data_IF_895803962108
#
_entry.id   IF_895803962108
#
_cell.length_a   1.000
_cell.length_b   1.000
_cell.length_c   1.000
_cell.angle_alpha   90.00
_cell.angle_beta   90.00
_cell.angle_gamma   90.00
#
_symmetry.space_group_name_H-M   'P 1'
#
loop_
_entity.id
_entity.type
_entity.pdbx_description
1 polymer ?
#
# COMPACT_ATOMS: atom_id res chain seq x y z
N UNK A 1 -32.77 36.03 25.88
CA UNK A 1 -31.98 34.75 25.65
C UNK A 1 -32.04 33.85 26.89
N UNK A 2 -32.05 32.71 27.23
CA UNK A 2 -32.00 32.17 28.58
C UNK A 2 -30.52 31.16 28.50
N UNK A 3 -30.13 31.62 29.74
CA UNK A 3 -28.70 31.41 30.60
C UNK A 3 -28.13 30.15 29.25
N UNK A 4 -29.16 29.31 29.47
CA UNK A 4 -28.54 27.86 29.07
C UNK A 4 -28.04 27.59 28.01
N UNK A 5 -29.04 28.35 26.91
CA UNK A 5 -28.52 28.64 25.42
C UNK A 5 -27.70 29.43 25.40
N UNK A 6 -26.76 30.61 26.00
CA UNK A 6 -25.97 31.20 25.80
C UNK A 6 -24.97 30.39 26.28
N UNK A 7 -24.78 29.75 27.45
CA UNK A 7 -23.58 28.63 27.39
C UNK A 7 -23.63 27.59 26.34
N UNK A 8 -24.38 26.92 25.96
CA UNK A 8 -24.87 25.72 24.45
C UNK A 8 -23.88 26.77 23.49
N UNK A 9 -24.53 27.90 23.34
CA UNK A 9 -23.92 28.66 22.47
C UNK A 9 -22.56 28.95 22.76
N UNK A 10 -21.41 29.63 23.60
CA UNK A 10 -20.31 29.49 23.87
C UNK A 10 -19.62 28.16 23.48
N UNK A 11 -20.18 27.34 24.34
CA UNK A 11 -19.49 25.95 24.12
C UNK A 11 -19.25 25.13 22.82
N UNK A 12 -20.62 25.45 21.51
CA UNK A 12 -20.27 25.06 20.29
C UNK A 12 -19.35 26.36 19.49
N UNK A 13 -19.17 27.48 19.75
CA UNK A 13 -17.86 28.25 19.50
C UNK A 13 -16.51 28.12 19.73
N UNK A 14 -16.73 27.48 21.36
CA UNK A 14 -15.03 26.91 21.70
C UNK A 14 -15.06 25.96 20.97
N UNK A 15 -15.55 24.85 21.13
CA UNK A 15 -15.31 23.08 20.14
C UNK A 15 -15.04 23.71 18.78
N UNK A 16 -15.68 24.64 17.84
CA UNK A 16 -15.08 25.12 17.12
C UNK A 16 -14.03 25.41 16.73
N UNK A 17 -13.62 26.57 17.99
CA UNK A 17 -12.68 27.19 17.56
C UNK A 17 -11.41 26.36 18.10
N UNK A 18 -11.73 25.48 19.05
CA UNK A 18 -10.46 24.30 18.94
C UNK A 18 -10.21 23.21 18.25
N UNK A 19 -11.48 23.08 17.66
CA UNK A 19 -11.37 21.75 16.42
C UNK A 19 -10.50 22.84 15.20
N UNK A 20 -11.04 24.13 14.56
CA UNK A 20 -10.23 24.95 13.78
C UNK A 20 -8.91 25.04 14.61
N UNK A 21 -8.06 25.33 15.89
CA UNK A 21 -6.96 25.28 16.12
C UNK A 21 -5.83 23.96 16.16
N UNK A 22 -7.24 22.86 15.90
CA UNK A 22 -6.40 21.77 15.92
C UNK A 22 -5.80 21.05 14.40
N UNK A 23 -6.86 21.56 13.26
CA UNK A 23 -6.90 21.32 12.19
C UNK A 23 -5.78 22.09 11.77
N UNK A 24 -5.06 23.36 11.94
CA UNK A 24 -4.30 24.06 11.62
C UNK A 24 -3.11 23.57 12.48
N UNK A 25 -3.16 23.30 13.30
CA UNK A 25 -1.92 22.94 14.45
C UNK A 25 -1.03 21.40 13.18
N UNK A 26 -1.94 20.33 13.29
CA UNK A 26 -1.76 19.38 12.71
C UNK A 26 -1.09 20.11 10.85
N UNK A 27 -1.67 20.48 10.13
CA UNK A 27 -1.61 21.21 8.86
C UNK A 27 -0.47 21.69 8.70
N UNK A 28 -0.13 22.59 9.77
CA UNK A 28 1.40 22.69 10.33
C UNK A 28 2.14 21.77 10.98
N UNK A 29 1.93 20.90 11.39
CA UNK A 29 3.10 19.80 11.39
C UNK A 29 3.29 19.03 10.35
N UNK A 30 2.50 18.40 9.32
CA UNK A 30 2.38 17.92 8.55
C UNK A 30 3.24 18.75 7.72
N UNK A 31 2.90 20.02 7.51
CA UNK A 31 3.97 21.12 6.62
C UNK A 31 4.71 21.24 7.22
N UNK A 32 5.91 20.98 8.48
CA UNK A 32 6.58 21.06 8.38
C UNK A 32 7.64 19.59 8.51
N UNK A 33 7.03 18.67 8.22
CA UNK A 33 7.70 17.44 8.67
C UNK A 33 8.15 17.41 6.87
N UNK A 34 7.18 17.88 5.89
CA UNK A 34 7.49 17.91 4.31
C UNK A 34 8.10 18.96 4.23
N UNK A 35 8.25 20.28 5.33
CA UNK A 35 9.01 21.14 5.17
C UNK A 35 10.55 20.50 5.61
N UNK A 36 10.39 20.40 6.71
CA UNK A 36 12.09 19.42 6.93
C UNK A 36 12.66 18.33 6.08
N UNK A 37 11.80 18.01 5.22
CA UNK A 37 12.35 16.56 4.50
C UNK A 37 12.57 17.21 3.17
N UNK A 38 12.11 18.46 2.72
CA UNK A 38 12.32 19.43 1.67
C UNK A 38 13.30 20.28 2.23
N UNK A 39 13.51 20.96 3.23
CA UNK A 39 14.84 21.39 3.95
C UNK A 39 16.36 20.63 4.23
N UNK A 40 16.09 18.78 3.71
CA UNK A 40 17.17 18.26 3.91
C UNK A 40 17.33 17.61 2.26
N UNK A 41 16.46 18.01 1.84
CA UNK A 41 16.57 17.99 0.00
C UNK A 41 17.26 19.61 -1.04
N UNK A 42 16.82 20.51 0.04
CA UNK A 42 17.16 22.11 -0.25
C UNK A 42 18.44 22.00 -0.15
N UNK A 43 18.96 22.02 0.94
CA UNK A 43 20.26 21.84 2.07
C UNK A 43 21.31 21.96 0.64
N UNK A 44 22.61 22.78 1.20
CA UNK A 44 23.25 22.83 0.08
C UNK A 44 24.11 21.53 0.26
N UNK A 45 23.93 20.70 -1.07
CA UNK A 45 24.74 19.92 -1.56
C UNK A 45 26.19 19.99 -1.94
N UNK A 46 27.05 19.18 -2.25
CA UNK A 46 28.48 19.07 -3.40
C UNK A 46 27.47 19.06 -4.46
N UNK A 47 27.57 19.84 -5.72
CA UNK A 47 27.66 19.48 -7.23
C UNK A 47 27.55 18.21 -7.68
N UNK A 48 28.11 17.54 -6.97
CA UNK A 48 28.07 15.47 -7.42
C UNK A 48 27.03 14.80 -6.54
N UNK A 49 26.65 15.41 -6.00
CA UNK A 49 25.53 14.69 -4.81
C UNK A 49 24.05 14.26 -5.81
N UNK A 50 24.46 12.56 -5.75
CA UNK A 50 23.23 11.62 -6.35
C UNK A 50 21.75 11.53 -5.16
N UNK A 51 20.73 11.87 -6.73
CA UNK A 51 19.53 11.50 -5.92
C UNK A 51 19.46 10.09 -6.41
N UNK A 52 18.42 9.16 -5.05
CA UNK A 52 18.04 8.07 -5.03
C UNK A 52 16.38 8.27 -4.72
N UNK A 53 15.24 8.69 -5.69
CA UNK A 53 14.24 8.73 -5.57
C UNK A 53 13.44 7.29 -6.29
N UNK A 54 12.49 7.31 -4.99
CA UNK A 54 11.51 5.99 -5.37
C UNK A 54 9.97 6.29 -5.24
N UNK A 55 9.56 5.02 -5.98
CA UNK A 55 7.98 5.25 -5.62
C UNK A 55 7.35 3.51 -5.40
N UNK A 56 6.77 3.51 -4.37
CA UNK A 56 6.22 2.46 -4.32
C UNK A 56 4.86 2.78 -3.57
N UNK A 57 4.07 1.66 -3.96
CA UNK A 57 2.69 1.29 -3.51
C UNK A 57 3.01 0.68 -2.02
N UNK A 58 3.53 -0.28 -1.27
CA UNK A 58 3.59 -1.46 -0.73
C UNK A 58 4.73 -1.13 -0.05
N UNK A 59 5.68 -0.46 -0.21
CA UNK A 59 7.11 -0.14 0.32
C UNK A 59 8.47 -1.08 0.08
N UNK A 60 8.06 -2.21 -1.06
CA UNK A 60 9.62 -2.82 -1.38
C UNK A 60 10.76 -1.62 -2.14
N UNK A 61 9.64 -0.65 -3.12
CA UNK A 61 10.59 0.47 -3.43
C UNK A 61 11.49 0.62 -2.90
N UNK A 62 10.76 1.54 -1.89
CA UNK A 62 11.40 2.25 -0.79
C UNK A 62 12.82 1.50 0.00
N UNK A 63 12.27 0.22 0.22
CA UNK A 63 13.46 -0.53 0.70
C UNK A 63 14.78 -0.46 0.00
N UNK A 64 14.11 -1.11 -1.22
CA UNK A 64 15.67 -1.14 -2.14
C UNK A 64 16.37 0.45 -2.33
N UNK A 65 15.39 1.13 -2.57
CA UNK A 65 16.08 2.88 -2.27
C UNK A 65 16.79 3.03 -1.43
N UNK A 66 16.82 2.58 0.14
CA UNK A 66 17.04 2.70 1.09
C UNK A 66 18.64 1.78 0.73
N UNK A 67 18.74 0.58 0.64
CA UNK A 67 19.78 -0.25 0.31
C UNK A 67 20.80 0.45 -0.39
N UNK A 68 19.59 0.98 -1.87
CA UNK A 68 20.44 1.67 -2.81
C UNK A 68 21.53 2.59 -2.06
N UNK A 69 20.75 3.85 -1.79
CA UNK A 69 21.96 4.67 -0.85
C UNK A 69 22.72 4.35 0.35
N UNK A 70 22.15 3.71 0.66
CA UNK A 70 23.49 2.77 1.64
C UNK A 70 24.49 2.42 1.27
N UNK A 71 24.54 1.50 0.01
CA UNK A 71 25.58 1.20 -0.60
C UNK A 71 26.41 2.18 -1.53
N UNK A 72 25.36 2.79 -1.95
CA UNK A 72 26.53 3.93 -2.55
C UNK A 72 27.18 5.17 -1.45
N UNK A 73 26.58 5.37 -0.30
CA UNK A 73 26.80 6.02 0.62
C UNK A 73 28.33 5.27 1.32
N UNK A 74 28.28 4.18 1.47
CA UNK A 74 29.43 2.98 1.58
C UNK A 74 30.63 3.11 1.14
N UNK A 75 29.98 3.47 -0.05
CA UNK A 75 31.18 4.04 -0.94
C UNK A 75 31.86 5.45 -1.34
N UNK A 76 31.45 6.43 -0.30
CA UNK A 76 31.76 7.04 -0.45
C UNK A 76 30.97 8.40 -0.76
N UNK A 77 30.40 8.30 -1.41
CA UNK A 77 29.21 9.23 -2.47
C UNK A 77 28.21 9.93 -1.31
N UNK A 78 27.69 10.83 -1.51
CA UNK A 78 26.84 12.21 -1.06
C UNK A 78 25.56 11.38 -1.87
N UNK A 79 24.73 11.29 -0.83
CA UNK A 79 22.99 10.60 -1.56
C UNK A 79 22.20 11.15 -0.93
N UNK A 80 21.15 11.66 -1.41
CA UNK A 80 19.70 12.10 -0.67
C UNK A 80 18.88 10.79 -1.40
N UNK A 81 17.73 10.73 -0.71
CA UNK A 81 16.87 9.60 -0.94
C UNK A 81 15.75 10.68 -0.75
N UNK A 82 14.66 10.29 -1.48
CA UNK A 82 13.18 11.31 -1.65
C UNK A 82 12.00 10.19 -2.54
N UNK A 83 11.10 10.17 -2.44
CA UNK A 83 9.79 9.47 -2.59
C UNK A 83 8.97 10.79 -3.93
N UNK A 84 8.94 10.12 -4.77
CA UNK A 84 8.62 11.38 -6.38
C UNK A 84 7.22 12.21 -5.85
N UNK A 85 6.73 11.90 -4.17
CA UNK A 85 5.54 12.74 -4.06
C UNK A 85 6.29 14.09 -3.61
N UNK A 86 7.83 13.95 -3.52
CA UNK A 86 8.66 14.85 -2.90
C UNK A 86 9.26 16.09 -4.22
N UNK A 87 9.06 15.78 -5.13
CA UNK A 87 10.45 16.03 -6.11
C UNK A 87 9.21 16.65 -7.24
N UNK A 88 9.57 17.71 -7.72
CA UNK A 88 9.38 18.49 -8.73
C UNK A 88 10.27 18.50 -10.40
N UNK A 89 9.51 18.90 -11.25
CA UNK A 89 10.51 19.00 -12.01
C UNK A 89 11.37 19.66 -12.41
N UNK A 90 11.38 20.68 -11.15
CA UNK A 90 12.54 21.66 -10.91
C UNK A 90 13.52 21.49 -10.05
N UNK A 91 13.33 20.94 -8.89
CA UNK A 91 14.24 20.43 -8.39
C UNK A 91 15.21 19.07 -9.16
N UNK A 92 14.33 18.20 -9.47
CA UNK A 92 15.05 17.51 -10.58
C UNK A 92 16.09 17.71 -11.30
N UNK A 93 15.78 19.00 -12.01
CA UNK A 93 17.31 19.36 -12.47
C UNK A 93 18.47 20.12 -12.06
N UNK A 94 18.26 20.28 -10.59
CA UNK A 94 19.55 20.80 -9.88
C UNK A 94 20.37 19.50 -9.44
N UNK A 95 19.53 18.42 -10.20
CA UNK A 95 20.44 16.81 -9.89
C UNK A 95 21.13 16.22 -11.33
N UNK A 96 22.58 16.39 -11.11
CA UNK A 96 23.62 16.00 -11.94
C UNK A 96 23.34 14.32 -11.91
N UNK A 97 22.89 13.46 -11.02
CA UNK A 97 22.65 11.91 -11.09
C UNK A 97 21.89 12.10 -9.98
N UNK A 98 21.46 10.88 -10.77
CA UNK A 98 19.96 10.39 -10.42
C UNK A 98 19.52 8.69 -10.62
N UNK A 99 19.09 8.41 -9.72
CA UNK A 99 18.57 6.77 -9.66
C UNK A 99 17.31 6.82 -9.09
N UNK A 100 16.23 6.18 -9.93
CA UNK A 100 14.82 5.77 -9.62
C UNK A 100 14.96 4.33 -9.44
N UNK A 101 14.11 4.20 -8.03
CA UNK A 101 14.09 2.98 -7.65
C UNK A 101 12.23 2.96 -7.53
N UNK A 102 11.80 2.32 -8.74
CA UNK A 102 10.18 2.61 -9.01
C UNK A 102 9.59 0.96 -9.22
N UNK A 103 7.71 1.47 -8.27
CA UNK A 103 7.31 -0.24 -8.12
C UNK A 103 5.92 0.49 -9.56
N UNK A 104 5.37 -0.53 -10.43
CA UNK A 104 4.76 -0.28 -11.74
C UNK A 104 3.50 -1.32 -10.66
N UNK A 105 2.04 -0.68 -10.57
CA UNK A 105 0.79 -0.77 -10.10
C UNK A 105 -0.06 -1.13 -11.39
N UNK A 106 -1.52 -1.89 -10.85
CA UNK A 106 -2.05 -1.94 -12.10
C UNK A 106 -1.74 -2.97 -13.20
N UNK A 107 -2.18 -1.76 -14.20
CA UNK A 107 -1.81 -2.32 -15.89
C UNK A 107 -1.62 -1.15 -16.29
N UNK A 108 0.16 -1.19 -15.48
CA UNK A 108 1.01 0.09 -15.96
C UNK A 108 1.53 1.24 -14.97
N UNK A 109 -0.03 1.52 -14.11
CA UNK A 109 0.43 2.13 -13.57
C UNK A 109 0.71 2.89 -12.70
N UNK A 110 1.46 4.33 -12.32
CA UNK A 110 2.39 4.98 -10.95
C UNK A 110 1.90 4.01 -9.86
N UNK A 111 2.19 3.81 -8.77
CA UNK A 111 1.73 3.61 -7.91
C UNK A 111 1.24 5.07 -7.17
N UNK A 112 0.39 5.23 -6.60
CA UNK A 112 -0.52 6.44 -5.43
C UNK A 112 0.64 7.66 -5.00
N UNK A 113 1.78 7.18 -4.65
CA UNK A 113 2.68 8.27 -4.03
C UNK A 113 3.66 8.84 -5.57
N UNK A 114 3.18 8.33 -6.53
CA UNK A 114 3.74 9.20 -7.69
C UNK A 114 3.07 9.27 -8.77
N UNK A 115 1.82 9.17 -8.61
CA UNK A 115 0.68 10.09 -9.41
C UNK A 115 0.57 11.46 -9.55
N UNK A 116 0.91 12.02 -8.82
CA UNK A 116 1.29 13.39 -8.81
C UNK A 116 2.40 14.00 -9.98
N UNK A 117 3.33 13.27 -9.69
CA UNK A 117 4.59 13.77 -10.39
C UNK A 117 4.73 12.80 -12.10
N UNK A 118 3.75 11.74 -12.15
CA UNK A 118 3.22 11.14 -13.25
C UNK A 118 2.39 12.39 -14.10
N UNK A 119 1.33 12.68 -13.47
CA UNK A 119 0.75 13.74 -14.29
C UNK A 119 1.58 14.92 -14.95
N UNK A 120 2.73 15.45 -13.70
CA UNK A 120 3.95 16.84 -14.51
C UNK A 120 4.44 15.94 -15.55
N UNK A 121 4.70 14.94 -15.80
CA UNK A 121 5.50 13.97 -16.99
C UNK A 121 4.99 13.99 -18.39
N UNK A 122 3.56 14.04 -18.14
CA UNK A 122 2.52 14.13 -19.23
C UNK A 122 2.43 15.70 -19.57
N UNK A 123 2.39 16.64 -18.89
CA UNK A 123 2.21 18.08 -19.44
C UNK A 123 3.33 18.63 -19.75
N UNK A 124 4.80 18.30 -19.45
CA UNK A 124 6.30 18.57 -19.73
C UNK A 124 6.48 17.74 -21.03
N UNK A 125 6.36 18.96 -22.25
CA UNK A 125 6.99 18.40 -23.70
C UNK A 125 8.28 18.15 -23.10
N UNK A 126 8.50 17.38 -24.44
CA UNK A 126 10.05 17.04 -24.81
C UNK A 126 11.06 17.99 -24.92
N UNK A 127 12.11 17.91 -24.46
CA UNK A 127 12.99 19.22 -24.44
C UNK A 127 14.28 18.82 -23.43
N UNK A 128 15.21 19.68 -23.15
CA UNK A 128 16.52 19.84 -22.02
C UNK A 128 16.54 19.86 -21.14
N UNK A 129 15.55 20.03 -20.16
CA UNK A 129 15.31 20.10 -18.79
C UNK A 129 16.27 19.61 -17.93
N UNK A 130 16.99 18.36 -18.05
CA UNK A 130 18.13 17.01 -17.68
C UNK A 130 18.77 16.81 -18.80
N UNK A 131 19.44 18.15 -19.63
CA UNK A 131 20.30 17.92 -20.64
C UNK A 131 21.61 17.05 -20.07
N UNK A 132 21.75 18.01 -18.59
CA UNK A 132 23.36 17.93 -17.68
C UNK A 132 23.18 16.85 -16.89
N UNK A 133 22.21 15.96 -16.85
CA UNK A 133 21.62 14.78 -16.06
C UNK A 133 21.93 13.68 -16.70
N UNK A 134 22.63 12.57 -15.70
CA UNK A 134 22.10 10.84 -15.98
C UNK A 134 21.44 10.53 -14.79
N UNK A 135 20.83 9.20 -15.82
CA UNK A 135 20.21 8.65 -14.84
C UNK A 135 20.14 7.43 -14.74
N UNK A 136 19.53 6.06 -13.91
CA UNK A 136 19.42 4.83 -14.05
C UNK A 136 17.72 4.43 -13.46
N UNK A 137 17.34 3.38 -13.93
CA UNK A 137 15.65 3.47 -13.26
C UNK A 137 16.15 1.89 -13.05
N UNK A 138 15.77 1.32 -12.07
CA UNK A 138 15.44 -0.19 -11.60
C UNK A 138 13.89 -0.01 -11.11
N UNK A 139 12.82 -0.81 -12.17
CA UNK A 139 11.46 -0.62 -12.29
C UNK A 139 11.61 -2.30 -11.85
N UNK A 140 10.27 -1.97 -11.03
CA UNK A 140 9.88 -3.38 -10.25
C UNK A 140 8.34 -3.69 -10.88
N UNK A 141 8.36 -4.63 -11.28
CA UNK A 141 6.75 -5.36 -11.76
C UNK A 141 6.63 -7.09 -11.68
N UNK A 142 6.07 -7.52 -12.49
CA UNK A 142 5.60 -8.57 -12.70
C UNK A 142 5.09 -8.87 -13.78
N UNK A 143 5.78 -10.09 -14.43
CA UNK A 143 5.54 -10.44 -15.94
C UNK A 143 4.22 -11.26 -16.30
N UNK A 144 3.63 -11.72 -15.24
CA UNK A 144 2.36 -12.02 -15.12
C UNK A 144 1.03 -11.06 -15.52
N UNK A 145 2.06 -9.79 -15.21
CA UNK A 145 0.39 -8.28 -15.37
C UNK A 145 0.74 -7.95 -17.44
N UNK A 146 -0.12 -7.47 -17.79
CA UNK A 146 -0.11 -6.86 -19.43
C UNK A 146 0.90 -6.06 -19.53
N UNK A 147 1.17 -5.14 -18.59
CA UNK A 147 2.16 -3.98 -18.60
C UNK A 147 3.16 -3.99 -18.17
N UNK A 148 3.92 -5.08 -17.22
CA UNK A 148 5.50 -5.88 -16.70
C UNK A 148 6.38 -4.37 -17.18
N UNK A 149 6.67 -3.78 -16.00
CA UNK A 149 7.40 -2.51 -15.44
C UNK A 149 6.57 -1.17 -16.31
N UNK A 150 5.44 -0.57 -16.52
CA UNK A 150 4.94 -0.10 -17.49
C UNK A 150 5.31 1.03 -16.61
N UNK A 151 5.18 1.44 -15.65
CA UNK A 151 5.27 3.12 -15.01
C UNK A 151 6.94 3.16 -15.06
N UNK A 152 8.10 2.26 -15.06
CA UNK A 152 9.34 2.39 -14.68
C UNK A 152 9.79 2.45 -16.22
N UNK A 153 8.97 1.95 -17.37
CA UNK A 153 9.66 2.01 -19.03
C UNK A 153 8.87 3.11 -19.25
N UNK A 154 7.87 4.10 -18.69
CA UNK A 154 7.59 5.18 -19.07
C UNK A 154 8.37 6.43 -18.09
N UNK A 155 9.01 6.29 -16.98
CA UNK A 155 9.69 7.18 -16.61
C UNK A 155 11.04 7.07 -17.60
N UNK A 156 11.84 6.44 -17.86
CA UNK A 156 12.74 5.87 -18.09
C UNK A 156 12.98 6.88 -19.53
N UNK A 157 11.58 6.62 -20.55
CA UNK A 157 11.49 7.08 -21.91
C UNK A 157 11.24 8.71 -21.56
N UNK A 158 10.80 9.08 -20.39
CA UNK A 158 10.09 10.56 -20.76
C UNK A 158 11.81 10.95 -20.03
N UNK A 159 12.51 10.29 -18.94
CA UNK A 159 14.12 11.28 -18.66
C UNK A 159 15.14 11.34 -20.06
N UNK A 160 14.58 10.00 -20.65
CA UNK A 160 15.19 10.36 -21.99
C UNK A 160 14.83 11.65 -22.88
N UNK A 161 13.34 12.12 -22.85
CA UNK A 161 13.09 12.71 -23.89
C UNK A 161 12.86 14.11 -23.38
N UNK A 162 13.61 14.04 -22.14
CA UNK A 162 14.32 15.43 -21.11
C UNK A 162 15.61 15.74 -21.51
N UNK A 163 16.39 14.56 -22.37
CA UNK A 163 17.66 14.73 -22.47
C UNK A 163 18.60 14.00 -21.56
N UNK A 164 18.14 13.52 -20.68
CA UNK A 164 19.33 13.23 -19.38
C UNK A 164 19.30 12.08 -20.30
N UNK A 165 21.22 11.57 -19.87
CA UNK A 165 21.61 10.64 -20.21
C UNK A 165 21.53 9.36 -19.71
N UNK A 166 21.20 8.03 -20.05
CA UNK A 166 21.13 7.22 -19.55
C UNK A 166 22.77 6.48 -18.46
N UNK A 167 22.93 6.28 -17.03
CA UNK A 167 23.91 5.70 -17.20
C UNK A 167 24.13 4.49 -17.00
N UNK A 168 23.67 3.57 -17.43
CA UNK A 168 23.56 2.09 -17.66
C UNK A 168 21.61 1.44 -17.93
N UNK A 169 21.24 0.74 -18.69
CA UNK A 169 20.05 0.57 -19.57
C UNK A 169 19.25 0.08 -17.97
N UNK A 170 18.08 0.37 -18.71
CA UNK A 170 16.72 0.03 -17.77
C UNK A 170 16.54 -1.57 -16.89
N UNK A 171 17.20 -1.27 -15.42
CA UNK A 171 17.08 -2.91 -14.91
C UNK A 171 15.80 -3.24 -14.54
N UNK A 172 15.30 -3.89 -15.55
CA UNK A 172 13.48 -4.35 -14.47
C UNK A 172 13.54 -5.84 -14.06
N UNK A 173 12.98 -5.85 -12.89
CA UNK A 173 12.83 -7.01 -11.63
C UNK A 173 11.59 -7.13 -11.76
N UNK A 174 11.61 -9.06 -12.43
CA UNK A 174 10.42 -9.68 -12.44
C UNK A 174 10.09 -10.34 -11.02
N UNK A 175 9.10 -9.82 -10.30
CA UNK A 175 8.99 -10.23 -9.28
C UNK A 175 10.12 -10.78 -8.18
N UNK A 176 10.92 -9.66 -8.06
CA UNK A 176 11.67 -9.65 -7.16
C UNK A 176 13.25 -10.65 -7.49
N UNK A 177 13.32 -11.29 -9.11
CA UNK A 177 14.05 -11.96 -9.40
C UNK A 177 15.75 -11.70 -8.91
N UNK A 178 16.22 -12.22 -8.27
CA UNK A 178 17.64 -11.53 -7.35
C UNK A 178 18.71 -11.68 -8.84
N UNK A 179 18.56 -11.92 -9.75
CA UNK A 179 19.31 -11.90 -11.37
C UNK A 179 19.35 -10.26 -11.43
N UNK A 180 18.73 -10.04 -11.49
CA UNK A 180 18.00 -8.16 -11.67
C UNK A 180 18.81 -7.64 -10.85
N UNK A 181 18.26 -7.72 -9.60
CA UNK A 181 18.72 -7.22 -8.47
C UNK A 181 20.19 -7.33 -8.28
N UNK A 182 20.84 -8.22 -8.86
CA UNK A 182 22.29 -8.25 -8.76
C UNK A 182 22.98 -7.94 -9.32
N UNK A 183 22.08 -7.68 -10.67
CA UNK A 183 22.50 -6.93 -11.88
C UNK A 183 22.81 -5.03 -11.32
N UNK A 184 22.17 -4.97 -10.90
CA UNK A 184 21.77 -3.57 -9.95
C UNK A 184 22.82 -2.74 -9.33
N UNK A 185 22.86 -3.97 -9.18
CA UNK A 185 24.31 -4.05 -7.47
C UNK A 185 25.44 -3.76 -8.01
N UNK A 186 25.71 -4.62 -8.98
CA UNK A 186 26.83 -4.35 -10.05
C UNK A 186 27.07 -2.92 -10.29
N UNK A 187 26.60 -2.55 -11.02
CA UNK A 187 26.30 -1.05 -11.37
C UNK A 187 26.51 0.05 -10.23
N UNK A 188 25.86 -0.55 -9.29
CA UNK A 188 26.28 0.49 -7.58
C UNK A 188 27.79 0.15 -7.76
N UNK A 189 28.29 -0.80 -7.54
CA UNK A 189 29.61 -1.23 -7.09
C UNK A 189 30.40 -0.22 -7.89
N UNK A 190 30.13 0.03 -9.81
CA UNK A 190 30.68 0.55 -10.58
C UNK A 190 31.04 2.04 -10.01
N UNK A 191 29.74 2.72 -10.28
CA UNK A 191 29.44 3.59 -9.62
C UNK A 191 30.35 4.40 -8.62
N UNK A 192 29.83 3.66 -7.43
CA UNK A 192 30.72 3.56 -6.11
C UNK A 192 32.12 3.39 -6.01
N UNK A 193 33.01 3.02 -7.43
CA UNK A 193 34.05 3.08 -7.28
C UNK A 193 34.36 1.45 -6.40
N UNK A 194 33.97 0.58 -6.30
CA UNK A 194 33.80 -0.60 -4.95
C UNK A 194 33.49 -1.84 -5.85
N UNK A 195 34.28 -2.83 -6.15
CA UNK A 195 33.71 -3.97 -6.72
C UNK A 195 33.29 -5.04 -5.25
N UNK A 196 33.26 -4.45 -3.88
CA UNK A 196 33.18 -5.03 -3.10
C UNK A 196 31.87 -4.96 -1.98
N UNK A 197 31.22 -4.40 -2.70
CA UNK A 197 29.44 -3.81 -1.95
C UNK A 197 29.12 -5.66 -1.54
N UNK A 198 28.55 -5.70 -0.16
CA UNK A 198 28.23 -6.66 0.02
C UNK A 198 27.02 -7.04 -0.42
N UNK A 199 27.20 -8.56 -0.78
CA UNK A 199 26.03 -8.87 -1.84
C UNK A 199 24.31 -8.21 -0.79
N UNK A 200 23.66 -7.82 -1.27
CA UNK A 200 22.52 -8.13 -0.83
C UNK A 200 21.63 -9.03 -1.00
N UNK A 201 21.89 -9.46 -0.02
CA UNK A 201 20.90 -10.83 0.38
C UNK A 201 19.60 -10.40 0.19
N UNK A 202 18.69 -11.08 -0.43
CA UNK A 202 17.48 -11.31 -0.58
C UNK A 202 17.09 -11.05 1.08
N UNK A 203 15.66 -9.84 1.36
CA UNK A 203 15.76 -10.16 2.93
C UNK A 203 15.41 -11.24 3.63
N UNK A 204 15.89 -11.58 4.55
CA UNK A 204 15.69 -13.14 4.92
C UNK A 204 14.53 -13.43 5.64
N UNK A 205 13.80 -14.60 5.55
CA UNK A 205 12.56 -14.87 6.05
C UNK A 205 12.61 -15.64 7.42
N UNK A 206 11.83 -15.00 8.38
CA UNK A 206 11.99 -15.70 9.32
C UNK A 206 10.85 -16.87 9.49
N UNK A 207 11.57 -18.37 10.51
CA UNK A 207 10.85 -19.32 9.96
C UNK A 207 9.13 -18.95 11.47
N UNK A 208 8.38 -18.86 10.22
CA UNK A 208 7.09 -18.70 11.47
C UNK A 208 6.27 -20.15 11.05
N UNK A 209 5.40 -20.56 12.48
CA UNK A 209 4.95 -21.88 12.36
C UNK A 209 3.18 -21.62 11.47
N UNK A 210 2.78 -22.37 10.82
CA UNK A 210 0.93 -22.58 10.55
C UNK A 210 0.56 -23.21 11.88
N UNK A 211 0.19 -22.60 12.27
CA UNK A 211 -1.10 -23.22 13.77
C UNK A 211 -2.24 -23.62 13.69
N UNK A 212 -3.26 -22.43 12.36
CA UNK A 212 -4.01 -22.97 12.14
C UNK A 212 -4.70 -22.49 10.80
N UNK A 213 -5.80 -23.23 10.38
CA UNK A 213 -6.74 -23.27 9.21
C UNK A 213 -8.17 -23.43 9.37
N UNK A 214 -8.82 -22.44 9.07
CA UNK A 214 -10.39 -22.43 9.50
C UNK A 214 -11.01 -21.83 8.14
N UNK A 215 -11.35 -23.21 7.66
CA UNK A 215 -12.98 -22.45 6.74
C UNK A 215 -13.84 -21.20 6.87
N UNK A 216 -13.92 -20.54 5.98
CA UNK A 216 -14.98 -19.27 6.71
C UNK A 216 -16.56 -19.50 5.93
N UNK A 217 -16.56 -20.41 4.52
CA UNK A 217 -17.04 -20.19 3.46
C UNK A 217 -17.99 -21.22 2.77
N UNK A 218 -17.95 -22.35 3.85
CA UNK A 218 -18.45 -23.55 3.67
C UNK A 218 -19.69 -23.41 2.35
N UNK A 219 -19.85 -24.21 1.28
CA UNK A 219 -20.83 -24.07 0.40
C UNK A 219 -21.08 -22.93 -0.23
N UNK A 220 -19.75 -22.34 -0.70
CA UNK A 220 -19.56 -20.80 -0.94
C UNK A 220 -19.47 -21.81 -2.27
N UNK A 221 -20.29 -20.38 -3.70
CA UNK A 221 -19.88 -20.88 -5.16
C UNK A 221 -18.78 -20.11 -5.64
N UNK A 222 -17.92 -19.83 -4.89
CA UNK A 222 -16.19 -19.70 -5.63
C UNK A 222 -15.53 -20.30 -4.27
N UNK A 223 -14.27 -20.13 -4.46
CA UNK A 223 -13.52 -20.95 -3.95
C UNK A 223 -13.13 -20.73 -2.62
N UNK A 224 -12.84 -21.74 -1.70
CA UNK A 224 -12.80 -21.73 -0.53
C UNK A 224 -12.19 -20.83 0.49
N UNK A 225 -12.52 -20.21 1.27
CA UNK A 225 -11.76 -18.77 1.43
C UNK A 225 -11.31 -19.11 2.96
N UNK A 226 -10.33 -18.79 3.68
CA UNK A 226 -9.68 -19.98 4.75
C UNK A 226 -9.21 -18.44 5.73
N UNK A 227 -9.19 -18.74 6.78
CA UNK A 227 -8.52 -17.70 8.18
C UNK A 227 -7.24 -19.00 8.56
N UNK A 228 -6.45 -18.30 7.86
CA UNK A 228 -4.96 -18.68 8.21
C UNK A 228 -4.02 -18.39 9.69
N UNK A 229 -3.84 -18.87 10.58
CA UNK A 229 -2.91 -18.35 11.53
C UNK A 229 -1.63 -18.84 11.78
N UNK A 230 -1.05 -18.15 11.83
CA UNK A 230 0.84 -18.08 11.74
C UNK A 230 1.36 -17.72 12.99
N UNK A 231 1.69 -18.21 13.93
CA UNK A 231 2.70 -18.07 15.22
C UNK A 231 3.71 -18.07 14.70
N UNK A 232 4.33 -16.50 15.30
CA UNK A 232 5.79 -16.57 15.05
C UNK A 232 7.05 -17.27 16.29
N UNK A 233 8.12 -17.10 15.20
CA UNK A 233 8.97 -17.85 15.73
C UNK A 233 9.12 -17.45 17.87
N UNK A 234 9.99 -18.27 18.21
CA UNK A 234 10.35 -18.10 19.86
C UNK A 234 11.00 -16.98 20.35
N UNK A 235 11.41 -16.21 19.22
CA UNK A 235 12.90 -15.13 19.39
C UNK A 235 13.01 -14.67 18.25
N UNK A 236 12.61 -13.19 18.38
CA UNK A 236 13.29 -12.33 17.39
C UNK A 236 12.52 -11.92 16.31
N UNK A 237 10.82 -12.04 16.38
CA UNK A 237 9.51 -11.77 15.52
C UNK A 237 9.56 -9.93 15.50
N UNK A 238 9.74 -9.31 14.45
CA UNK A 238 9.77 -8.02 14.12
C UNK A 238 8.32 -7.53 14.44
N UNK A 239 7.77 -6.95 15.55
CA UNK A 239 6.19 -6.55 15.67
C UNK A 239 5.68 -5.77 13.70
N UNK A 240 4.72 -6.44 13.65
CA UNK A 240 3.74 -5.95 12.77
C UNK A 240 2.93 -4.88 13.16
N UNK A 241 2.24 -4.09 12.18
CA UNK A 241 1.11 -3.13 12.90
C UNK A 241 0.05 -3.27 11.29
N UNK A 242 -1.23 -2.90 11.70
CA UNK A 242 -2.46 -2.93 11.16
C UNK A 242 -2.03 -2.01 9.97
N UNK A 243 -2.48 -2.54 8.64
CA UNK A 243 -1.84 -2.51 7.03
C UNK A 243 -0.90 -3.43 6.91
N UNK A 244 0.12 -3.29 7.52
CA UNK A 244 1.51 -4.30 7.19
C UNK A 244 1.43 -6.08 6.19
N UNK A 245 1.78 -5.83 5.41
CA UNK A 245 2.39 -7.10 4.79
C UNK A 245 2.81 -8.42 5.05
N UNK A 246 1.99 -9.37 4.75
CA UNK A 246 3.19 -10.77 5.07
C UNK A 246 3.66 -11.31 3.57
N UNK A 247 4.77 -11.02 3.70
CA UNK A 247 5.19 -12.11 2.67
C UNK A 247 5.71 -13.39 2.30
N UNK A 248 5.22 -14.06 2.04
CA UNK A 248 5.75 -15.23 2.09
C UNK A 248 6.08 -16.41 1.29
N UNK A 249 7.13 -17.03 1.25
CA UNK A 249 7.33 -17.65 0.50
C UNK A 249 7.43 -18.85 0.39
N UNK A 250 6.22 -19.33 -0.46
CA UNK A 250 5.75 -20.96 -0.75
C UNK A 250 6.64 -21.66 -1.29
N UNK A 251 6.08 -23.04 -0.98
CA UNK A 251 6.95 -24.38 -2.01
C UNK A 251 5.71 -25.06 -2.95
N UNK A 252 6.38 -25.60 -4.07
CA UNK A 252 5.41 -26.76 -4.51
C UNK A 252 4.96 -27.66 -3.87
N UNK A 253 6.13 -28.23 -2.78
CA UNK A 253 5.94 -29.61 -2.04
C UNK A 253 6.33 -29.13 -0.76
N UNK A 254 6.11 -30.05 0.54
CA UNK A 254 6.33 -29.82 1.59
C UNK A 254 7.95 -30.62 1.42
N UNK A 255 8.77 -29.50 1.97
CA UNK A 255 10.40 -29.85 2.03
C UNK A 255 11.13 -29.19 0.61
N UNK A 256 10.38 -29.33 -0.05
CA UNK A 256 10.71 -28.93 -1.57
C UNK A 256 11.38 -27.11 -1.92
N UNK A 257 12.33 -26.53 -2.42
CA UNK A 257 13.05 -25.37 -2.64
C UNK A 257 11.70 -24.32 -2.38
N UNK A 258 12.11 -23.44 -2.26
CA UNK A 258 11.24 -21.86 -1.50
C UNK A 258 11.08 -21.34 -3.47
N UNK A 259 9.83 -20.61 -3.65
CA UNK A 259 9.53 -19.94 -4.65
C UNK A 259 9.58 -18.39 -4.48
N UNK A 260 9.51 -17.67 -5.41
CA UNK A 260 9.14 -16.43 -5.14
C UNK A 260 8.15 -15.77 -4.64
N UNK A 261 8.13 -14.81 -3.63
CA UNK A 261 6.96 -14.56 -2.65
C UNK A 261 5.37 -13.94 -3.21
N UNK A 262 5.01 -14.59 -2.30
CA UNK A 262 3.69 -13.93 -2.39
C UNK A 262 3.29 -13.10 -1.28
N UNK A 263 2.58 -12.02 -1.38
CA UNK A 263 2.11 -10.87 -0.52
C UNK A 263 0.30 -11.31 -0.10
N UNK A 264 0.74 -10.97 1.28
CA UNK A 264 -1.08 -11.12 2.03
C UNK A 264 -0.96 -9.73 2.75
N UNK A 265 -2.69 -9.00 2.89
CA UNK A 265 -3.19 -7.86 4.14
C UNK A 265 -2.52 -9.01 5.21
N UNK A 266 -2.14 -8.50 6.75
CA UNK A 266 -2.51 -8.95 7.75
C UNK A 266 -3.31 -8.50 8.49
N UNK A 267 -4.50 -9.45 8.71
CA UNK A 267 -5.44 -9.58 9.25
C UNK A 267 -5.50 -9.55 10.65
N UNK A 268 -4.66 -9.35 11.40
CA UNK A 268 -4.57 -9.36 13.03
C UNK A 268 -3.64 -8.38 12.81
N UNK A 269 -3.93 -7.72 14.72
CA UNK A 269 -2.70 -7.26 15.60
C UNK A 269 -1.80 -8.39 16.53
N UNK A 270 -0.82 -7.96 17.11
CA UNK A 270 0.07 -8.62 17.66
C UNK A 270 -0.51 -9.50 18.95
N UNK A 271 -1.63 -8.45 19.50
CA UNK A 271 -2.00 -8.98 20.62
C UNK A 271 -3.37 -9.92 20.10
N UNK A 272 -3.50 -10.79 18.44
CA UNK A 272 -4.22 -11.72 18.36
C UNK A 272 -3.46 -12.98 19.04
N UNK A 273 -2.27 -12.73 19.17
CA UNK A 273 -1.39 -13.37 19.19
C UNK A 273 -0.73 -14.63 18.26
N UNK A 274 -0.47 -14.14 16.62
CA UNK A 274 0.01 -14.61 15.49
C UNK A 274 -0.25 -13.17 14.49
N UNK A 275 -0.23 -13.78 13.19
CA UNK A 275 -0.52 -13.20 11.87
C UNK A 275 -1.79 -14.20 11.59
N UNK A 276 -2.63 -13.37 11.38
CA UNK A 276 -4.12 -14.41 10.66
C UNK A 276 -4.22 -13.66 9.00
N UNK A 277 -4.55 -14.39 8.35
CA UNK A 277 -4.27 -13.99 7.08
C UNK A 277 -5.63 -14.60 6.13
N UNK A 278 -6.19 -13.70 5.16
CA UNK A 278 -7.72 -14.38 4.77
C UNK A 278 -7.60 -15.05 3.20
N UNK A 279 -7.22 -15.97 2.75
CA UNK A 279 -6.95 -16.68 1.93
C UNK A 279 -7.60 -17.66 1.37
N UNK A 280 -8.27 -16.19 -0.51
CA UNK A 280 -9.23 -17.61 -1.02
C UNK A 280 -8.16 -18.17 -1.79
N UNK A 281 -8.61 -19.88 -2.02
CA UNK A 281 -7.68 -20.93 -2.37
C UNK A 281 -8.12 -20.32 -4.38
N UNK A 282 -6.90 -20.06 -4.99
CA UNK A 282 -6.90 -19.64 -6.47
C UNK A 282 -6.64 -20.90 -7.19
N UNK A 283 -7.38 -21.31 -8.13
CA UNK A 283 -7.10 -22.17 -9.65
C UNK A 283 -6.75 -21.67 -10.71
N UNK A 284 -5.25 -22.15 -11.28
CA UNK A 284 -4.92 -21.65 -12.35
C UNK A 284 -5.66 -22.12 -13.79
N UNK A 285 -5.66 -22.18 -15.04
CA UNK A 285 -6.01 -22.19 -16.08
C UNK A 285 -6.33 -23.57 -16.20
N UNK A 286 -5.33 -24.10 -15.84
CA UNK A 286 -4.92 -26.23 -15.93
C UNK A 286 -5.54 -26.51 -15.00
N UNK A 287 -6.59 -26.00 -13.94
CA UNK A 287 -7.12 -26.34 -12.55
C UNK A 287 -5.72 -26.83 -11.47
N UNK A 288 -4.80 -26.32 -11.51
CA UNK A 288 -3.98 -26.57 -10.46
C UNK A 288 -4.48 -25.25 -9.24
N UNK A 289 -3.86 -25.76 -8.45
CA UNK A 289 -3.55 -24.61 -7.33
C UNK A 289 -2.69 -23.42 -7.64
N UNK A 290 -3.29 -22.38 -7.28
CA UNK A 290 -2.35 -21.37 -7.59
C UNK A 290 -1.18 -21.29 -6.50
N UNK A 291 0.23 -21.04 -6.55
CA UNK A 291 1.38 -21.51 -5.92
C UNK A 291 1.48 -21.14 -4.47
N UNK A 292 0.90 -19.64 -4.23
CA UNK A 292 0.81 -19.14 -2.86
C UNK A 292 -0.02 -19.75 -2.27
N UNK A 293 -1.14 -19.76 -2.55
CA UNK A 293 -2.86 -19.79 -1.99
C UNK A 293 -3.09 -21.45 -1.93
N UNK A 294 -2.56 -22.46 -2.84
CA UNK A 294 -2.38 -23.46 -2.55
C UNK A 294 -1.11 -24.43 -1.42
N UNK A 295 -0.10 -23.38 -1.42
CA UNK A 295 0.46 -23.59 -0.49
C UNK A 295 0.13 -23.75 0.81
N UNK A 296 -0.43 -22.51 1.15
CA UNK A 296 -1.31 -22.10 2.33
C UNK A 296 -2.32 -22.74 2.97
N UNK A 297 -3.25 -23.21 1.50
CA UNK A 297 -4.22 -23.68 1.98
C UNK A 297 -4.68 -25.17 1.85
N UNK A 298 -3.58 -25.93 1.24
CA UNK A 298 -3.92 -26.95 0.90
C UNK A 298 -2.40 -27.84 1.31
N UNK A 299 -1.18 -27.52 0.67
CA UNK A 299 0.07 -27.92 0.43
C UNK A 299 0.50 -28.39 1.95
N UNK A 300 1.09 -27.31 2.64
CA UNK A 300 1.00 -26.62 4.39
C UNK A 300 0.28 -27.16 5.41
N UNK A 301 0.75 -28.12 5.96
CA UNK A 301 -0.17 -28.57 7.11
C UNK A 301 -0.19 -27.70 8.58
N UNK A 302 -1.10 -27.74 8.96
CA UNK A 302 -0.77 -27.25 10.72
C UNK A 302 0.59 -27.82 11.54
N UNK A 303 1.27 -26.98 11.80
CA UNK A 303 2.54 -27.64 12.46
C UNK A 303 4.23 -27.16 11.49
N UNK A 304 3.43 -27.16 9.97
CA UNK A 304 4.84 -26.85 9.47
C UNK A 304 5.40 -25.31 9.31
N UNK A 305 6.69 -25.31 9.04
CA UNK A 305 7.07 -24.13 8.52
C UNK A 305 6.68 -23.24 7.54
N UNK A 306 6.81 -22.15 7.88
CA UNK A 306 6.22 -20.83 6.76
C UNK A 306 7.44 -19.92 6.82
N UNK A 307 8.10 -19.75 5.73
CA UNK A 307 9.10 -18.89 5.17
C UNK A 307 8.02 -17.69 4.89
N UNK A 308 8.45 -17.10 6.16
CA UNK A 308 7.32 -15.47 6.26
C UNK A 308 8.47 -14.14 6.75
N UNK A 309 8.48 -13.14 6.05
CA UNK A 309 8.73 -12.16 6.47
C UNK A 309 7.72 -10.57 6.41
N UNK A 310 7.45 -10.23 7.83
CA UNK A 310 6.91 -9.15 7.89
C UNK A 310 7.54 -7.64 6.71
N UNK A 311 6.79 -7.16 5.73
CA UNK A 311 7.13 -5.51 5.35
C UNK A 311 5.79 -5.03 5.79
N UNK A 312 6.70 -3.58 6.17
CA UNK A 312 5.83 -2.66 6.96
C UNK A 312 5.07 -1.83 5.30
N UNK A 313 3.90 -1.80 5.37
CA UNK A 313 3.02 -0.81 4.43
C UNK A 313 2.36 0.64 4.98
N UNK A 314 3.23 1.88 4.88
CA UNK A 314 3.11 2.97 5.31
C UNK A 314 1.83 3.27 4.85
N UNK A 315 1.68 3.30 3.58
CA UNK A 315 0.89 3.96 3.05
C UNK A 315 -0.78 3.52 3.21
N UNK A 316 -0.98 2.11 3.98
CA UNK A 316 -2.09 1.74 4.30
C UNK A 316 -1.98 1.35 6.10
N UNK A 317 -0.99 2.53 6.56
CA UNK A 317 -1.76 2.10 8.29
C UNK A 317 -3.06 3.24 8.43
N UNK A 318 -3.41 2.89 9.87
CA UNK A 318 -4.21 3.41 10.03
C UNK A 318 -3.97 5.05 10.51
N UNK A 319 -4.62 5.91 10.70
CA UNK A 319 -4.50 7.35 10.87
C UNK A 319 -4.08 7.41 12.48
N UNK A 320 -3.20 8.13 12.91
CA UNK A 320 -2.94 8.17 14.42
C UNK A 320 -4.00 8.71 15.09
N UNK A 321 -4.99 9.39 14.44
CA UNK A 321 -5.82 10.37 14.95
C UNK A 321 -7.13 9.73 15.01
N UNK A 322 -8.46 10.26 15.85
CA UNK A 322 -9.90 10.05 16.06
C UNK A 322 -10.46 10.41 14.49
N UNK A 323 -9.90 10.79 13.59
CA UNK A 323 -10.60 11.29 12.15
C UNK A 323 -11.63 10.08 12.09
N UNK A 324 -12.76 10.52 10.82
CA UNK A 324 -13.66 9.21 10.54
C UNK A 324 -13.11 8.53 9.85
N UNK A 325 -13.19 7.36 9.64
CA UNK A 325 -12.76 6.45 8.12
C UNK A 325 -13.96 5.97 7.76
N UNK A 326 -14.00 5.82 6.10
CA UNK A 326 -14.66 4.58 5.62
C UNK A 326 -13.76 3.54 5.14
N UNK A 327 -14.39 2.42 5.24
CA UNK A 327 -13.14 1.50 4.91
C UNK A 327 -14.46 0.83 4.16
N UNK A 328 -13.87 0.32 2.64
CA UNK A 328 -14.42 -0.27 1.42
C UNK A 328 -13.47 -0.93 0.89
N UNK A 329 -13.99 -2.49 0.68
CA UNK A 329 -13.66 -3.86 0.13
C UNK A 329 -14.23 -4.86 -0.26
N UNK A 330 -13.95 -5.96 -0.67
CA UNK A 330 -14.34 -6.99 -1.27
C UNK A 330 -13.71 -8.19 -0.70
N UNK A 331 -14.26 -9.23 -0.55
CA UNK A 331 -13.87 -10.58 -0.32
C UNK A 331 -12.59 -10.72 0.24
N UNK A 332 -11.28 -11.35 -0.09
CA UNK A 332 -10.17 -11.23 1.21
C UNK A 332 -9.98 -9.78 1.62
N UNK A 333 -10.24 -8.96 0.60
CA UNK A 333 -9.76 -7.03 1.01
C UNK A 333 -10.46 -6.90 2.28
N UNK A 334 -11.07 -7.85 3.00
CA UNK A 334 -11.62 -7.79 4.33
C UNK A 334 -10.16 -7.85 5.16
N UNK A 335 -8.88 -8.38 5.43
CA UNK A 335 -8.18 -8.71 5.96
C UNK A 335 -6.98 -7.42 6.26
N UNK A 336 -6.85 -6.27 4.88
CA UNK A 336 -6.23 -5.44 5.49
C UNK A 336 -7.19 -4.35 6.65
N UNK A 337 -8.55 -3.99 6.21
CA UNK A 337 -9.60 -3.30 6.59
C UNK A 337 -9.61 -3.94 7.95
N UNK A 338 -9.72 -5.52 8.31
CA UNK A 338 -9.95 -6.03 9.60
C UNK A 338 -8.63 -5.35 10.65
N UNK A 339 -7.97 -5.76 10.04
CA UNK A 339 -6.34 -5.26 10.99
C UNK A 339 -6.91 -3.70 11.38
N UNK A 340 -7.29 -2.66 10.55
CA UNK A 340 -7.72 -1.53 10.78
C UNK A 340 -8.70 -1.18 11.72
N UNK A 341 -9.78 -1.77 11.34
CA UNK A 341 -10.45 -1.40 12.49
C UNK A 341 -10.36 -2.08 13.96
N UNK A 342 -9.72 -3.43 14.13
CA UNK A 342 -9.13 -3.62 15.37
C UNK A 342 -8.17 -2.91 15.66
N UNK A 343 -7.09 -1.79 15.35
CA UNK A 343 -6.48 -0.97 15.18
C UNK A 343 -6.90 0.33 16.26
N UNK A 344 -8.43 0.58 15.81
CA UNK A 344 -9.02 1.92 15.70
C UNK A 344 -9.65 1.70 17.16
N UNK A 345 -10.06 -0.01 17.36
CA UNK A 345 -10.89 -0.32 18.41
C UNK A 345 -9.93 -0.40 19.68
N UNK A 346 -9.01 -0.37 19.19
CA UNK A 346 -7.61 -0.33 20.04
C UNK A 346 -7.65 0.86 21.26
N UNK A 347 -7.14 1.81 20.18
CA UNK A 347 -7.07 3.25 20.20
C UNK A 347 -8.66 3.73 20.51
N UNK A 348 -9.50 3.30 20.76
CA UNK A 348 -10.93 3.82 21.29
C UNK A 348 -11.47 4.84 20.16
N UNK A 349 -11.57 4.46 18.88
CA UNK A 349 -12.22 5.29 18.23
C UNK A 349 -12.67 4.51 16.90
N UNK A 350 -14.17 4.99 17.38
CA UNK A 350 -15.61 4.54 16.87
C UNK A 350 -15.80 5.11 15.56
N UNK A 351 -15.70 6.26 15.10
CA UNK A 351 -15.88 6.35 13.65
C UNK A 351 -15.90 6.02 12.36
N UNK A 352 -16.18 4.91 12.17
CA UNK A 352 -15.85 3.55 11.38
C UNK A 352 -16.80 3.31 10.47
N UNK A 353 -16.76 3.43 9.25
CA UNK A 353 -17.69 3.14 8.86
C UNK A 353 -17.03 1.88 7.52
N UNK A 354 -17.78 0.54 7.55
CA UNK A 354 -17.36 -0.49 6.74
C UNK A 354 -18.61 -0.34 5.40
N UNK A 355 -17.89 -0.78 4.41
CA UNK A 355 -19.03 -0.73 3.21
C UNK A 355 -18.05 -2.58 2.99
N UNK A 356 -18.96 -3.16 2.61
CA UNK A 356 -18.18 -4.65 2.37
C UNK A 356 -18.85 -5.68 1.17
N UNK A 357 -18.53 -6.37 0.25
CA UNK A 357 -19.26 -7.02 -0.86
C UNK A 357 -18.56 -8.48 -0.45
N UNK A 358 -19.27 -9.23 -0.51
CA UNK A 358 -18.91 -10.30 -1.18
C UNK A 358 -20.35 -11.36 -2.18
N UNK A 359 -19.77 -12.44 -2.64
CA UNK A 359 -21.27 -13.11 -3.68
C UNK A 359 -22.26 -13.31 -2.51
N UNK A 360 -22.17 -14.43 -1.61
CA UNK A 360 -23.43 -14.87 -0.80
C UNK A 360 -23.65 -14.59 0.72
N UNK A 361 -24.74 -13.88 1.45
CA UNK A 361 -24.86 -13.82 2.88
C UNK A 361 -24.62 -15.43 3.49
N UNK A 362 -25.34 -16.16 3.22
CA UNK A 362 -25.22 -17.09 3.33
C UNK A 362 -23.77 -17.89 3.96
N UNK A 363 -23.23 -17.67 3.27
CA UNK A 363 -21.81 -18.63 2.93
C UNK A 363 -20.46 -17.72 2.75
N UNK A 364 -20.28 -16.54 2.69
CA UNK A 364 -19.28 -15.66 2.66
C UNK A 364 -18.95 -14.55 3.11
N UNK A 365 -20.41 -14.40 4.01
CA UNK A 365 -20.63 -13.23 5.13
C UNK A 365 -19.36 -13.82 6.39
N UNK A 366 -17.58 -13.30 5.77
CA UNK A 366 -16.19 -13.71 6.18
C UNK A 366 -16.05 -12.85 7.71
N UNK A 367 -16.18 -12.98 8.76
CA UNK A 367 -16.16 -12.60 10.49
C UNK A 367 -17.36 -12.05 10.30
N UNK A 368 -18.12 -12.47 10.00
CA UNK A 368 -19.65 -11.69 10.34
C UNK A 368 -19.92 -11.26 11.63
N UNK A 369 -19.39 -12.56 13.15
CA UNK A 369 -19.61 -12.21 14.24
C UNK A 369 -19.21 -11.15 14.87
N UNK A 370 -17.82 -11.26 14.04
CA UNK A 370 -16.50 -9.82 14.68
C UNK A 370 -17.19 -8.65 14.33
N UNK A 371 -17.78 -8.52 12.81
CA UNK A 371 -18.49 -7.13 12.50
C UNK A 371 -19.46 -7.12 12.91
N UNK A 372 -20.61 -8.04 13.76
CA UNK A 372 -21.98 -7.87 14.23
C UNK A 372 -21.23 -6.89 15.54
N UNK A 373 -20.42 -7.90 16.03
CA UNK A 373 -19.97 -7.36 17.72
C UNK A 373 -19.40 -5.97 17.64
N UNK A 374 -18.67 -5.32 16.75
CA UNK A 374 -17.91 -4.14 16.26
C UNK A 374 -19.50 -3.00 15.60
N UNK A 375 -20.30 -3.64 15.30
CA UNK A 375 -21.33 -2.35 15.26
C UNK A 375 -22.34 -2.20 16.64
N UNK A 376 -22.55 -3.84 17.31
CA UNK A 376 -22.77 -3.74 18.64
C UNK A 376 -21.98 -3.15 19.44
N UNK A 377 -20.68 -2.53 19.68
CA UNK A 377 -20.58 -2.23 20.43
C UNK A 377 -19.51 -0.82 20.46
N UNK A 378 -19.89 -0.35 19.13
CA UNK A 378 -19.71 0.97 18.33
C UNK A 378 -18.34 1.01 18.12
N UNK A 379 -17.38 0.17 17.30
CA UNK A 379 -16.79 0.48 17.03
C UNK A 379 -16.94 0.59 15.58
N UNK A 380 -18.29 0.02 15.07
CA UNK A 380 -18.20 0.60 13.40
C UNK A 380 -19.79 1.39 13.79
N UNK A 381 -19.37 2.62 13.92
CA UNK A 381 -20.70 3.72 12.94
C UNK A 381 -21.77 2.94 12.36
N UNK A 382 -21.92 2.30 11.18
CA UNK A 382 -22.10 2.13 10.05
C UNK A 382 -21.78 1.25 9.48
N UNK A 383 -22.10 -0.33 8.99
CA UNK A 383 -21.73 -0.82 8.35
C UNK A 383 -23.00 -1.33 6.99
N UNK A 384 -22.18 -1.47 6.10
CA UNK A 384 -23.31 -1.91 4.15
C UNK A 384 -22.79 -2.69 3.78
N UNK A 385 -23.14 -4.19 3.82
CA UNK A 385 -23.10 -5.26 2.98
C UNK A 385 -23.69 -5.15 1.73
N UNK A 386 -22.82 -5.88 0.93
CA UNK A 386 -23.31 -6.20 -0.59
C UNK A 386 -23.11 -7.70 -1.41
N UNK A 387 -24.22 -8.28 -1.00
CA UNK A 387 -23.95 -9.42 -1.79
C UNK A 387 -24.33 -9.56 -3.14
N UNK A 388 -23.22 -9.58 -4.24
CA UNK A 388 -23.81 -9.73 -5.35
C UNK A 388 -24.28 -10.70 -5.92
N UNK A 389 -24.63 -12.03 -5.85
CA UNK A 389 -25.49 -12.81 -5.72
C UNK A 389 -26.79 -13.57 -5.03
N UNK A 390 -27.22 -12.59 -4.33
CA UNK A 390 -28.20 -12.78 -3.14
C UNK A 390 -29.49 -12.50 -3.89
N UNK A 391 -29.47 -11.93 -5.58
CA UNK A 391 -30.36 -10.90 -6.14
C UNK A 391 -30.32 -11.68 -7.60
N UNK A 392 -31.09 -11.24 -8.56
CA UNK A 392 -31.02 -11.13 -10.02
C UNK A 392 -30.06 -10.71 -10.61
N UNK A 393 -30.01 -9.21 -10.10
CA UNK A 393 -29.08 -8.21 -10.84
C UNK A 393 -27.80 -7.77 -9.91
N UNK A 394 -26.89 -8.12 -9.90
CA UNK A 394 -25.60 -8.11 -9.55
C UNK A 394 -25.58 -6.46 -9.02
N UNK A 395 -24.85 -6.55 -7.94
CA UNK A 395 -24.41 -5.23 -6.99
C UNK A 395 -23.30 -5.83 -6.64
N UNK A 396 -22.52 -3.99 -6.29
CA UNK A 396 -21.30 -4.20 -5.70
C UNK A 396 -21.12 -2.62 -5.12
N UNK A 397 -20.11 -3.18 -4.22
CA UNK A 397 -19.47 -1.99 -3.25
C UNK A 397 -19.53 -0.34 -3.81
N UNK A 398 -19.03 -0.52 -5.04
CA UNK A 398 -19.11 0.90 -5.96
C UNK A 398 -20.43 1.84 -5.85
N UNK A 399 -21.88 0.26 -6.16
CA UNK A 399 -23.02 0.72 -6.15
C UNK A 399 -23.92 1.42 -4.83
N UNK A 400 -23.34 0.54 -3.59
CA UNK A 400 -23.36 0.84 -2.67
C UNK A 400 -22.63 2.12 -2.20
N UNK A 401 -21.94 2.31 -2.57
CA UNK A 401 -21.14 4.15 -2.74
C UNK A 401 -21.67 5.14 -3.31
N UNK A 402 -22.53 4.49 -4.55
CA UNK A 402 -23.17 5.56 -5.04
C UNK A 402 -24.56 5.91 -4.28
N UNK A 403 -25.05 4.66 -3.97
CA UNK A 403 -26.54 4.92 -3.65
C UNK A 403 -26.04 5.73 -2.11
N UNK A 404 -24.93 5.57 -1.11
CA UNK A 404 -24.94 6.38 -0.10
C UNK A 404 -23.86 7.51 -0.70
N UNK A 405 -24.13 8.59 -1.90
CA UNK A 405 -23.68 9.13 -1.95
C UNK A 405 -23.56 10.75 -1.19
N UNK A 406 -24.28 11.06 -0.30
CA UNK A 406 -24.82 12.34 0.54
C UNK A 406 -23.91 11.72 1.53
N UNK A 407 -23.75 10.10 2.44
CA UNK A 407 -23.35 10.44 3.20
C UNK A 407 -21.84 10.07 3.39
N UNK A 408 -21.19 10.10 2.05
CA UNK A 408 -20.44 9.69 1.91
C UNK A 408 -19.84 11.19 1.60
N UNK A 409 -19.74 11.98 1.34
CA UNK A 409 -19.71 13.59 1.15
C UNK A 409 -19.42 14.05 2.50
N UNK A 410 -20.62 13.99 3.40
CA UNK A 410 -20.84 13.99 4.54
C UNK A 410 -19.78 14.19 5.36
N UNK A 411 -19.57 12.69 5.33
CA UNK A 411 -18.05 11.96 5.91
C UNK A 411 -16.85 12.34 5.77
N UNK A 412 -16.99 13.02 4.00
CA UNK A 412 -15.50 13.39 4.03
C UNK A 412 -15.29 14.94 3.86
N UNK A 413 -16.76 15.65 4.30
CA UNK A 413 -16.51 16.97 4.61
C UNK A 413 -16.21 17.03 6.17
N UNK A 414 -16.93 15.79 6.80
CA UNK A 414 -16.20 15.85 8.79
C UNK A 414 -14.90 15.43 8.78
N UNK A 415 -13.99 15.35 7.47
CA UNK A 415 -12.35 15.18 7.60
C UNK A 415 -12.08 13.08 7.00
N UNK A 416 -13.05 12.28 7.07
CA UNK A 416 -12.78 10.75 6.75
C UNK A 416 -11.47 10.91 6.08
N UNK A 417 -10.82 9.77 6.13
CA UNK A 417 -10.11 9.21 5.44
C UNK A 417 -10.82 7.98 4.63
N UNK A 418 -10.38 7.75 3.40
CA UNK A 418 -10.49 6.34 2.76
C UNK A 418 -9.96 5.50 2.47
N UNK A 419 -10.24 4.54 3.26
CA UNK A 419 -9.21 3.13 2.14
C UNK A 419 -10.29 2.32 1.52
N UNK A 420 -9.15 1.65 0.72
CA UNK A 420 -9.89 0.77 -0.11
C UNK A 420 -9.19 -0.50 -0.64
N UNK A 421 -9.46 -1.66 0.04
CA UNK A 421 -9.18 -2.57 -0.06
C UNK A 421 -9.21 -4.35 -0.80
N UNK A 422 -8.65 -4.99 -1.37
CA UNK A 422 -9.66 -6.07 -2.16
C UNK A 422 -9.10 -6.45 -3.85
N UNK A 423 -9.69 -6.39 -4.58
CA UNK A 423 -9.51 -6.67 -5.80
C UNK A 423 -9.24 -5.89 -6.94
N UNK A 424 -8.28 -5.66 -7.38
CA UNK A 424 -7.14 -4.65 -8.45
C UNK A 424 -8.23 -4.13 -9.58
N UNK A 425 -8.59 -5.83 -10.03
CA UNK A 425 -9.66 -5.88 -11.22
C UNK A 425 -11.11 -5.60 -10.80
N UNK A 426 -11.49 -4.86 -11.54
CA UNK A 426 -13.11 -4.48 -11.01
C UNK A 426 -13.24 -3.40 -10.33
N UNK A 427 -13.71 -3.75 -9.06
CA UNK A 427 -13.35 -3.02 -7.51
C UNK A 427 -12.94 -2.16 -7.25
N UNK A 428 -11.51 -2.26 -7.36
CA UNK A 428 -10.93 -1.20 -6.89
C UNK A 428 -10.66 0.36 -8.13
N UNK A 429 -10.84 0.13 -9.78
CA UNK A 429 -11.16 0.91 -10.72
C UNK A 429 -12.65 1.58 -10.05
N UNK A 430 -13.70 0.25 -10.06
CA UNK A 430 -15.43 1.14 -10.07
C UNK A 430 -15.45 1.55 -8.60
N UNK A 431 -14.59 1.67 -7.72
CA UNK A 431 -14.81 2.21 -6.43
C UNK A 431 -13.88 3.65 -6.47
N UNK A 432 -12.46 3.88 -7.46
CA UNK A 432 -12.38 5.57 -7.26
C UNK A 432 -13.69 5.76 -8.70
N UNK A 433 -13.84 5.53 -9.61
CA UNK A 433 -15.02 6.06 -10.51
C UNK A 433 -16.24 6.08 -9.44
N UNK A 434 -16.48 5.81 -8.42
CA UNK A 434 -17.93 6.20 -7.77
C UNK A 434 -17.66 7.39 -6.92
N UNK A 435 -16.27 7.39 -6.43
CA UNK A 435 -15.69 8.25 -5.24
C UNK A 435 -15.70 9.35 -5.76
N UNK A 436 -14.91 10.11 -7.66
CA UNK A 436 -15.02 11.11 -8.52
C UNK A 436 -16.06 11.35 -8.99
N UNK A 437 -16.98 10.31 -8.73
CA UNK A 437 -18.74 10.91 -9.24
C UNK A 437 -18.92 11.47 -8.23
N UNK A 438 -18.87 10.53 -6.82
CA UNK A 438 -19.57 11.57 -6.10
C UNK A 438 -19.14 13.10 -5.51
N UNK A 439 -17.62 12.80 -5.40
CA UNK A 439 -16.59 13.76 -4.91
C UNK A 439 -16.56 15.07 -5.98
N UNK A 440 -15.89 14.77 -7.03
CA UNK A 440 -15.45 15.34 -8.41
C UNK A 440 -13.81 14.95 -8.42
N UNK A 441 -12.83 15.39 -9.14
CA UNK A 441 -11.49 14.87 -9.01
C UNK A 441 -10.83 15.77 -8.50
N UNK A 442 -10.71 17.00 -8.15
CA UNK A 442 -10.17 18.09 -7.94
C UNK A 442 -10.20 17.19 -5.90
N UNK A 443 -11.40 17.30 -5.51
CA UNK A 443 -11.36 16.73 -4.50
C UNK A 443 -10.71 15.13 -4.07
N UNK A 444 -11.37 14.41 -5.03
CA UNK A 444 -10.53 13.26 -4.58
C UNK A 444 -8.96 13.04 -4.67
N UNK A 445 -8.43 13.87 -5.63
CA UNK A 445 -6.84 14.31 -5.64
C UNK A 445 -6.30 14.97 -4.23
N UNK A 446 -7.38 16.44 -3.91
CA UNK A 446 -6.39 16.84 -2.81
C UNK A 446 -6.65 15.49 -1.97
N UNK A 447 -7.36 14.58 -1.48
CA UNK A 447 -7.48 13.21 -0.50
C UNK A 447 -6.77 12.49 -0.19
N UNK A 448 -6.07 12.10 -1.98
CA UNK A 448 -4.58 11.33 -1.87
C UNK A 448 -3.37 12.75 -1.85
N UNK A 449 -3.22 13.51 -1.99
CA UNK A 449 -2.45 14.53 -1.47
C UNK A 449 -2.29 14.45 -0.25
N UNK A 450 -3.59 14.82 0.58
CA UNK A 450 -3.25 14.27 2.01
C UNK A 450 -3.33 13.44 3.15
N UNK A 451 -2.68 12.24 1.89
CA UNK A 451 -2.88 10.91 2.59
C UNK A 451 -3.98 10.43 3.16
N UNK A 452 -5.32 10.64 2.96
CA UNK A 452 -6.50 10.94 3.48
C UNK A 452 -7.54 9.89 2.26
N UNK A 453 -7.06 9.11 1.04
CA UNK A 453 -7.37 8.32 0.15
C UNK A 453 -6.39 7.50 -0.02
N UNK A 454 -6.06 5.77 0.16
CA UNK A 454 -5.27 4.60 0.44
C UNK A 454 -5.79 3.87 -0.01
N UNK A 455 -4.95 2.35 -0.76
CA UNK A 455 -5.34 1.72 -1.39
C UNK A 455 -4.43 0.62 -1.30
N UNK A 456 -4.86 -0.97 -0.68
CA UNK A 456 -4.08 -1.80 -0.57
C UNK A 456 -4.83 -3.18 -1.24
N UNK A 457 -4.30 -3.13 -2.79
CA UNK A 457 -5.45 -3.74 -4.18
C UNK A 457 -4.53 -4.40 -4.40
N UNK A 458 -4.94 -6.20 -5.23
CA UNK A 458 -4.59 -7.07 -5.74
C UNK A 458 -4.97 -7.48 -6.86
#
# INVERSE_FOLDING_TARGET
>A
MSQPRLIAAACVVLTWALLCLWAWRRARLQQAQHALAQQALDAPAPDDALLVAYASQTGYAEALAAQTAQSLRAGGLTVRVAALDQIDAARLADYRRMLFVVSTYGEGDPPDAAAAFAGQMQQIPAGTLLARAQYAVLALGDSEYAHFCGFGRHLDHWLHAQGAAPLFDLVEVDNGDPAALRHWQHHLGLLAGRSDLPDWEAPVYESWRLADRTLLNPGSQGGPCLLITLTPPAEGSRPWQAGDIAEIGPRRERGGALQAHREYSIASLPEDGGIQLLVRQMRGPDGALGLGSGWLTHIAQPGDEIALRVRANRNFHAPADDRPMILVGNGTGLAGLRALIKARRAAGHRRNWLIFGERNAACDAFCGEDIAQWRQDGTLERVDTVFSRDQAERRYVQDCLREQAHAVRAWVDAGAAVYVCGSLQGMAGGVDEALQDILGAQRLQDLQQAGRYRRDVY
#
